data_IF_846668778945
#
_entry.id   IF_846668778945
#
_cell.length_a   1.000
_cell.length_b   1.000
_cell.length_c   1.000
_cell.angle_alpha   90.00
_cell.angle_beta   90.00
_cell.angle_gamma   90.00
#
_symmetry.space_group_name_H-M   'P 1'
#
loop_
_entity.id
_entity.type
_entity.pdbx_description
1 polymer ?
#
# COMPACT_ATOMS: atom_id res chain seq x y z
N UNK A 1 -13.50 28.28 11.59
CA UNK A 1 -12.43 27.98 12.04
C UNK A 1 -11.97 26.91 12.79
N UNK A 2 -11.12 26.32 12.78
CA UNK A 2 -10.64 25.12 13.60
C UNK A 2 -9.52 25.54 14.84
N UNK A 3 -9.89 24.61 16.04
CA UNK A 3 -8.96 25.43 17.00
C UNK A 3 -7.80 23.61 16.90
N UNK A 4 -6.25 24.62 16.47
CA UNK A 4 -5.13 24.12 16.15
C UNK A 4 -4.27 24.25 17.96
N UNK A 5 -4.23 23.10 18.59
CA UNK A 5 -3.64 23.32 19.42
C UNK A 5 -2.22 22.63 19.56
N UNK A 6 -1.26 22.62 19.47
CA UNK A 6 -0.23 21.69 19.98
C UNK A 6 -0.08 20.71 20.63
N UNK A 7 0.11 19.10 20.54
CA UNK A 7 0.07 18.23 21.00
C UNK A 7 0.80 18.10 22.59
N UNK A 8 1.45 19.13 23.23
CA UNK A 8 2.06 18.94 24.85
C UNK A 8 0.52 19.67 25.30
N UNK A 9 0.68 21.01 24.73
CA UNK A 9 -1.08 21.67 25.47
C UNK A 9 -2.20 20.32 25.42
N UNK A 10 -2.35 19.94 24.11
CA UNK A 10 -3.51 18.82 24.05
C UNK A 10 -3.65 18.30 25.21
N UNK A 11 -2.11 17.22 25.24
CA UNK A 11 -2.09 16.34 26.57
C UNK A 11 -2.17 16.96 27.83
N UNK A 12 -1.41 18.14 28.19
CA UNK A 12 -2.26 18.94 29.65
C UNK A 12 -3.72 19.24 29.70
N UNK A 13 -4.40 19.36 28.52
CA UNK A 13 -6.03 19.50 29.24
C UNK A 13 -6.56 19.10 28.92
N UNK A 14 -6.61 17.75 27.68
CA UNK A 14 -7.08 16.59 27.84
C UNK A 14 -6.44 15.30 28.21
N UNK A 15 -6.65 14.62 29.19
CA UNK A 15 -6.38 13.45 29.52
C UNK A 15 -6.83 12.31 28.92
N UNK A 16 -5.53 11.62 28.30
CA UNK A 16 -5.60 10.54 27.46
C UNK A 16 -7.05 9.18 27.74
N UNK A 17 -6.71 9.14 29.38
CA UNK A 17 -7.83 7.90 29.24
C UNK A 17 -9.32 8.60 29.45
N UNK A 18 -9.75 9.79 30.07
CA UNK A 18 -10.87 10.49 30.17
C UNK A 18 -11.38 10.63 28.18
N UNK A 19 -10.10 11.05 27.60
CA UNK A 19 -10.38 11.18 26.00
C UNK A 19 -11.02 9.97 25.26
N UNK A 20 -10.60 8.56 25.59
CA UNK A 20 -10.86 7.10 25.08
C UNK A 20 -12.24 6.84 25.32
N UNK A 21 -12.93 7.36 26.43
CA UNK A 21 -14.29 6.98 26.79
C UNK A 21 -14.98 7.98 25.91
N UNK A 22 -15.03 9.31 25.40
CA UNK A 22 -15.00 10.28 24.55
C UNK A 22 -16.05 9.49 23.71
N UNK A 23 -17.45 9.66 23.19
CA UNK A 23 -17.81 9.16 21.77
C UNK A 23 -17.25 9.82 20.81
N UNK A 24 -16.67 10.94 20.50
CA UNK A 24 -16.24 12.24 19.74
C UNK A 24 -14.75 11.15 19.30
N UNK A 25 -13.94 11.08 20.33
CA UNK A 25 -12.70 10.28 20.29
C UNK A 25 -13.17 9.00 19.44
N UNK A 26 -13.65 8.02 20.22
CA UNK A 26 -14.50 6.85 19.32
C UNK A 26 -14.19 7.19 18.11
N UNK A 27 -15.57 8.02 17.42
CA UNK A 27 -15.68 8.61 15.76
C UNK A 27 -14.21 8.66 15.24
N UNK A 28 -13.66 9.58 15.53
CA UNK A 28 -12.30 10.08 15.30
C UNK A 28 -11.56 9.00 14.93
N UNK A 29 -11.41 7.24 15.93
CA UNK A 29 -10.76 6.37 15.89
C UNK A 29 -10.95 5.27 15.07
N UNK A 30 -12.34 5.04 14.60
CA UNK A 30 -13.01 4.58 13.49
C UNK A 30 -13.21 5.37 12.30
N UNK A 31 -13.50 6.42 12.27
CA UNK A 31 -12.81 7.06 10.71
C UNK A 31 -11.28 6.67 10.72
N UNK A 32 -10.14 6.73 11.61
CA UNK A 32 -8.73 6.47 11.23
C UNK A 32 -8.61 4.81 10.88
N UNK A 33 -9.36 4.34 11.37
CA UNK A 33 -9.27 2.40 11.38
C UNK A 33 -9.73 2.22 9.42
N UNK A 34 -10.78 2.98 9.37
CA UNK A 34 -11.67 3.02 8.21
C UNK A 34 -10.30 3.46 7.25
N UNK A 35 -10.08 4.53 7.31
CA UNK A 35 -9.28 5.08 6.78
C UNK A 35 -7.76 4.05 6.37
N UNK A 36 -7.76 3.21 7.35
CA UNK A 36 -6.08 2.43 7.33
C UNK A 36 -6.63 1.64 6.69
N UNK A 37 -7.65 0.99 6.85
CA UNK A 37 -8.52 -0.47 6.36
C UNK A 37 -8.41 -0.21 4.58
N UNK A 38 -9.07 0.99 4.17
CA UNK A 38 -9.17 0.94 2.78
C UNK A 38 -7.91 1.09 2.26
N UNK A 39 -7.38 1.92 2.77
CA UNK A 39 -5.70 2.10 2.22
C UNK A 39 -4.73 1.05 2.00
N UNK A 40 -4.81 -0.04 3.46
CA UNK A 40 -4.17 -0.60 3.26
C UNK A 40 -4.26 -1.81 2.12
N UNK A 41 -5.87 -2.32 1.95
CA UNK A 41 -6.36 -3.25 0.99
C UNK A 41 -6.24 -2.94 -0.53
N UNK A 42 -5.70 -1.11 -0.65
CA UNK A 42 -5.94 -0.49 -2.00
C UNK A 42 -4.25 -1.15 -2.13
N UNK A 43 -3.78 -0.57 -1.16
CA UNK A 43 -1.95 -0.88 -1.72
C UNK A 43 -1.58 -2.42 -1.63
N UNK A 44 -2.06 -3.83 -1.22
CA UNK A 44 -1.77 -4.95 -0.66
C UNK A 44 -2.96 -5.46 -2.08
N UNK A 45 -3.65 -4.96 -2.59
CA UNK A 45 -4.49 -4.88 -3.74
C UNK A 45 -3.31 -4.64 -5.10
N UNK A 46 -2.84 -3.74 -5.20
CA UNK A 46 -1.60 -3.41 -6.57
C UNK A 46 -0.45 -3.89 -6.02
N UNK A 47 0.08 -3.92 -4.90
CA UNK A 47 1.53 -4.81 -4.74
C UNK A 47 1.16 -6.79 -5.31
N UNK A 48 -0.05 -7.17 -5.14
CA UNK A 48 -0.21 -8.40 -5.45
C UNK A 48 -0.54 -8.64 -6.91
N UNK A 49 -1.34 -7.82 -7.41
CA UNK A 49 -0.81 -7.72 -9.16
C UNK A 49 -0.12 -7.80 -9.33
N UNK A 50 0.75 -6.74 -9.06
CA UNK A 50 2.69 -6.53 -9.68
C UNK A 50 2.92 -7.56 -9.37
N UNK A 51 3.07 -8.46 -7.88
CA UNK A 51 4.03 -9.37 -8.01
C UNK A 51 3.44 -10.72 -8.56
N UNK A 52 2.10 -10.78 -8.77
CA UNK A 52 1.45 -11.74 -9.75
C UNK A 52 2.05 -11.63 -11.45
N UNK A 53 1.96 -10.73 -11.83
CA UNK A 53 2.75 -10.10 -12.84
C UNK A 53 3.87 -10.48 -13.29
N UNK A 54 4.77 -9.98 -12.29
CA UNK A 54 6.61 -10.38 -12.37
C UNK A 54 6.76 -11.82 -12.21
N UNK A 55 5.60 -12.25 -11.53
CA UNK A 55 5.86 -14.46 -11.38
C UNK A 55 5.47 -14.66 -12.69
N UNK A 56 4.77 -13.98 -13.30
CA UNK A 56 4.22 -14.95 -14.54
C UNK A 56 5.35 -14.35 -15.70
N UNK A 57 5.89 -13.16 -15.88
CA UNK A 57 7.06 -12.81 -16.57
C UNK A 57 8.12 -13.63 -16.36
N UNK A 58 8.52 -13.86 -15.17
CA UNK A 58 9.74 -15.02 -14.93
C UNK A 58 9.46 -16.68 -15.40
N UNK A 59 7.78 -16.72 -14.98
CA UNK A 59 8.02 -18.39 -15.89
C UNK A 59 7.62 -17.94 -17.73
N UNK A 60 7.17 -17.28 -17.83
CA UNK A 60 7.42 -16.79 -19.85
C UNK A 60 9.11 -16.84 -19.87
N UNK A 61 10.24 -16.04 -19.43
CA UNK A 61 11.70 -15.90 -19.57
C UNK A 61 11.91 -17.06 -19.42
N UNK A 62 11.62 -17.96 -18.50
CA UNK A 62 12.15 -19.49 -18.63
C UNK A 62 11.65 -20.46 -19.12
N UNK A 63 10.29 -20.31 -19.91
CA UNK A 63 9.84 -21.12 -21.16
C UNK A 63 10.63 -19.91 -22.55
N UNK A 64 11.28 -19.65 -22.55
CA UNK A 64 11.90 -18.82 -23.93
C UNK A 64 11.41 -17.58 -24.29
N UNK A 65 10.36 -17.27 -23.89
CA UNK A 65 9.41 -16.17 -24.20
C UNK A 65 9.93 -14.80 -24.32
N UNK A 66 10.65 -14.41 -25.88
CA UNK A 66 10.70 -12.82 -25.95
C UNK A 66 10.14 -11.42 -24.47
N UNK A 67 11.08 -10.47 -24.46
CA UNK A 67 10.43 -9.15 -23.66
C UNK A 67 9.36 -8.94 -24.15
N UNK A 68 9.41 -8.43 -25.64
CA UNK A 68 7.99 -7.89 -26.25
C UNK A 68 7.20 -9.38 -25.95
N UNK A 69 6.61 -9.99 -26.07
CA UNK A 69 6.16 -11.33 -25.77
C UNK A 69 5.68 -11.00 -24.90
N UNK A 70 6.43 -10.93 -23.54
CA UNK A 70 5.77 -10.94 -22.20
C UNK A 70 5.79 -9.48 -21.47
N UNK A 71 6.34 -8.32 -22.28
CA UNK A 71 5.54 -6.90 -22.21
C UNK A 71 4.01 -6.59 -22.16
N UNK A 72 3.88 -7.47 -23.87
CA UNK A 72 2.44 -7.40 -24.33
C UNK A 72 1.43 -8.39 -23.37
N UNK A 73 1.61 -9.17 -22.41
CA UNK A 73 0.76 -10.45 -21.86
C UNK A 73 0.61 -10.13 -20.35
N UNK A 74 1.64 -9.29 -19.92
CA UNK A 74 1.83 -9.25 -18.52
C UNK A 74 1.86 -7.52 -18.26
N UNK A 75 1.56 -6.84 -18.66
CA UNK A 75 1.19 -4.99 -18.53
C UNK A 75 2.73 -4.65 -17.77
N UNK A 76 3.68 -5.52 -17.97
CA UNK A 76 4.93 -4.83 -17.45
C UNK A 76 5.63 -3.76 -18.29
N UNK A 77 6.79 -3.37 -18.19
CA UNK A 77 7.63 -2.56 -19.05
C UNK A 77 8.26 -3.28 -19.48
N UNK A 78 9.54 -3.25 -20.73
CA UNK A 78 10.76 -3.86 -21.07
C UNK A 78 11.81 -3.57 -20.03
N UNK A 79 11.83 -2.89 -19.72
CA UNK A 79 12.48 -2.57 -18.59
C UNK A 79 12.45 -3.11 -17.00
N UNK A 80 10.95 -3.52 -16.94
CA UNK A 80 11.08 -4.29 -15.60
C UNK A 80 11.20 -5.41 -15.82
N UNK A 81 11.30 -6.48 -17.40
CA UNK A 81 11.33 -7.55 -17.66
C UNK A 81 12.61 -7.84 -16.94
N UNK A 82 13.40 -6.87 -17.99
CA UNK A 82 15.10 -7.17 -18.48
C UNK A 82 15.47 -6.95 -17.20
N UNK A 83 15.34 -6.42 -16.00
CA UNK A 83 15.11 -6.17 -14.47
C UNK A 83 15.36 -7.42 -13.62
N UNK A 84 14.03 -8.18 -13.95
CA UNK A 84 13.66 -9.32 -13.49
C UNK A 84 14.72 -10.63 -14.19
N UNK A 85 15.21 -10.44 -15.53
CA UNK A 85 16.05 -11.45 -16.22
C UNK A 85 17.27 -10.93 -15.30
N UNK A 86 18.05 -10.09 -15.13
CA UNK A 86 19.60 -9.81 -14.40
C UNK A 86 19.66 -10.55 -13.13
N UNK A 87 18.23 -10.22 -12.63
CA UNK A 87 17.97 -10.98 -11.32
C UNK A 87 18.13 -12.35 -10.84
N UNK A 88 18.18 -13.01 -11.70
CA UNK A 88 17.69 -14.42 -12.00
C UNK A 88 18.72 -15.75 -12.51
N UNK A 89 19.87 -14.48 -13.36
CA UNK A 89 21.17 -14.58 -13.67
C UNK A 89 22.12 -15.00 -12.73
#
# INVERSE_FOLDING_TARGET
AGLVLNRETIKKILRSDIMRESVIYQDILEEGEEKGLQKGRQEGLQEGKEEKARQIALKMLSAGFSISEIARFTDLSPATIEELQSRDD
#
